data_IF_881820394536
#
_entry.id   IF_881820394536
#
_cell.length_a   1.000
_cell.length_b   1.000
_cell.length_c   1.000
_cell.angle_alpha   90.00
_cell.angle_beta   90.00
_cell.angle_gamma   90.00
#
_symmetry.space_group_name_H-M   'P 1'
#
loop_
_entity.id
_entity.type
_entity.pdbx_description
1 polymer ?
#
# COMPACT_ATOMS: atom_id res chain seq x y z
N UNK A 1 -13.17 -7.84 -6.89
CA UNK A 1 -12.16 -6.44 -7.14
C UNK A 1 -11.19 -8.04 -7.47
N UNK A 2 -10.02 -7.21 -8.31
CA UNK A 2 -9.23 -8.46 -8.45
C UNK A 2 -8.28 -8.37 -7.14
N UNK A 3 -7.98 -8.96 -6.62
CA UNK A 3 -6.73 -9.40 -5.62
C UNK A 3 -5.27 -9.49 -6.30
N UNK A 4 -4.67 -8.26 -5.98
CA UNK A 4 -3.11 -8.14 -6.49
C UNK A 4 -2.25 -8.32 -5.33
N UNK A 5 -1.18 -9.38 -5.87
CA UNK A 5 -0.13 -9.67 -4.83
C UNK A 5 0.96 -9.19 -5.62
N UNK A 6 1.83 -8.24 -4.65
CA UNK A 6 3.75 -7.88 -4.72
C UNK A 6 4.51 -8.94 -4.31
N UNK A 7 5.78 -8.68 -4.94
CA UNK A 7 7.08 -9.19 -3.82
C UNK A 7 8.12 -8.21 -4.03
N UNK A 8 8.53 -8.36 -3.24
CA UNK A 8 9.68 -7.67 -2.87
C UNK A 8 11.13 -7.60 -3.59
N UNK A 9 11.80 -6.82 -4.62
CA UNK A 9 12.61 -7.62 -4.82
C UNK A 9 14.05 -7.78 -3.82
N UNK A 10 13.88 -7.04 -2.62
CA UNK A 10 14.82 -7.27 -1.45
C UNK A 10 14.55 -9.31 -1.05
N UNK A 11 13.63 -9.19 -0.87
CA UNK A 11 13.12 -11.01 -0.60
C UNK A 11 13.62 -11.72 -2.12
N UNK A 12 12.95 -11.66 -2.83
CA UNK A 12 13.29 -12.73 -4.56
C UNK A 12 14.67 -12.47 -5.01
N UNK A 13 14.88 -11.62 -5.15
CA UNK A 13 16.58 -11.16 -5.68
C UNK A 13 17.68 -11.59 -4.12
N UNK A 14 17.36 -12.17 -3.14
CA UNK A 14 18.42 -12.39 -2.06
C UNK A 14 19.02 -13.26 -2.68
N UNK A 15 19.85 -13.98 -2.28
CA UNK A 15 20.96 -15.13 -2.46
C UNK A 15 20.34 -16.52 -2.04
N UNK A 16 19.83 -16.11 -0.77
CA UNK A 16 19.20 -17.60 0.04
C UNK A 16 18.01 -17.88 -0.52
N UNK A 17 17.43 -16.73 -1.82
CA UNK A 17 16.14 -17.35 -2.62
C UNK A 17 16.55 -18.13 -3.80
N UNK A 18 17.27 -17.47 -4.30
CA UNK A 18 17.66 -17.83 -5.76
C UNK A 18 18.81 -18.69 -5.66
N UNK A 19 19.14 -19.07 -4.52
CA UNK A 19 20.52 -20.92 -4.25
C UNK A 19 18.92 -21.75 -4.14
N UNK A 20 17.86 -21.56 -3.93
CA UNK A 20 16.92 -22.72 -4.20
C UNK A 20 16.25 -23.06 -5.48
N UNK A 21 16.12 -24.49 -5.60
CA UNK A 21 15.50 -25.09 -7.05
C UNK A 21 14.29 -23.98 -7.80
N UNK A 22 13.81 -24.43 -8.66
CA UNK A 22 12.66 -23.54 -9.59
C UNK A 22 11.77 -23.94 -9.05
N UNK A 23 11.71 -25.37 -9.07
CA UNK A 23 10.47 -26.08 -8.45
C UNK A 23 10.10 -25.20 -6.64
N UNK A 24 11.14 -24.87 -5.48
CA UNK A 24 10.88 -24.19 -4.46
C UNK A 24 10.64 -22.59 -4.76
N UNK A 25 11.29 -22.13 -5.27
CA UNK A 25 10.83 -20.73 -5.95
C UNK A 25 9.52 -20.81 -6.38
N UNK A 26 9.01 -21.36 -7.29
CA UNK A 26 7.79 -21.45 -7.92
C UNK A 26 6.54 -21.64 -7.00
N UNK A 27 6.94 -22.93 -5.90
CA UNK A 27 6.04 -23.12 -4.78
C UNK A 27 5.83 -22.05 -3.92
N UNK A 28 6.92 -21.20 -3.51
CA UNK A 28 6.52 -20.15 -2.96
C UNK A 28 5.75 -18.81 -3.49
N UNK A 29 5.56 -18.81 -4.81
CA UNK A 29 5.37 -17.65 -5.42
C UNK A 29 3.50 -18.03 -5.40
N UNK A 30 3.32 -19.36 -5.74
CA UNK A 30 2.27 -19.81 -5.84
C UNK A 30 1.20 -20.18 -4.46
N UNK A 31 2.17 -20.58 -3.38
CA UNK A 31 1.66 -20.19 -2.14
C UNK A 31 1.07 -18.79 -1.76
N UNK A 32 2.46 -17.75 -1.76
CA UNK A 32 2.20 -16.17 -1.70
C UNK A 32 0.66 -15.49 -2.67
N UNK A 33 0.62 -16.20 -3.98
CA UNK A 33 -0.57 -15.86 -4.62
C UNK A 33 -2.35 -16.02 -3.68
N UNK A 34 -1.98 -17.01 -3.22
CA UNK A 34 -3.09 -18.11 -2.47
C UNK A 34 -3.38 -17.59 -1.43
N UNK A 35 -2.89 -16.92 -0.83
CA UNK A 35 -2.68 -16.46 0.67
C UNK A 35 -3.68 -15.61 0.81
N UNK A 36 -4.42 -15.42 1.94
CA UNK A 36 -4.68 -14.49 2.96
C UNK A 36 -4.32 -13.14 3.12
N UNK A 37 -4.86 -11.90 3.03
CA UNK A 37 -3.85 -10.44 3.69
C UNK A 37 -3.25 -10.77 4.80
N UNK A 38 -2.96 -11.29 5.48
CA UNK A 38 -2.15 -11.45 6.72
C UNK A 38 -0.77 -13.04 6.58
N UNK A 39 -0.95 -13.27 4.96
CA UNK A 39 -0.02 -14.71 4.60
C UNK A 39 -0.36 -15.64 5.17
N UNK A 40 -1.50 -15.66 5.65
CA UNK A 40 -1.90 -17.73 6.10
C UNK A 40 -2.71 -18.81 5.03
N UNK A 41 -2.32 -19.24 4.94
CA UNK A 41 -2.71 -20.82 4.07
C UNK A 41 -3.16 -21.81 4.68
N UNK A 42 -4.25 -22.71 4.12
CA UNK A 42 -4.69 -24.22 5.14
C UNK A 42 -4.74 -25.27 4.10
N UNK A 43 -4.05 -24.99 2.94
CA UNK A 43 -4.53 -25.41 1.61
C UNK A 43 -2.89 -25.66 0.84
N UNK A 44 -2.05 -25.76 1.53
CA UNK A 44 -0.60 -26.26 1.07
C UNK A 44 -0.14 -27.62 0.61
N UNK A 45 -0.73 -28.33 0.55
CA UNK A 45 -0.87 -29.61 0.42
C UNK A 45 -1.90 -29.84 -0.86
N UNK A 46 -2.77 -28.97 -1.19
CA UNK A 46 -3.33 -28.83 -2.28
C UNK A 46 -2.49 -27.89 -3.18
N UNK A 47 -1.77 -27.20 -2.87
CA UNK A 47 -1.05 -26.21 -4.14
C UNK A 47 0.43 -27.01 -4.53
N UNK A 48 0.60 -27.49 -3.62
CA UNK A 48 1.30 -28.18 -3.96
C UNK A 48 1.77 -29.15 -5.00
N UNK A 49 0.59 -30.30 -4.86
CA UNK A 49 -0.08 -31.05 -5.70
C UNK A 49 -0.45 -30.53 -7.04
N UNK A 50 -1.01 -28.88 -6.86
CA UNK A 50 -1.78 -28.17 -8.58
C UNK A 50 -0.06 -28.08 -9.26
N UNK A 51 1.00 -27.74 -8.39
CA UNK A 51 2.43 -27.10 -9.41
C UNK A 51 2.88 -28.20 -9.81
N UNK A 52 2.87 -29.84 -9.10
CA UNK A 52 3.88 -30.15 -9.02
C UNK A 52 4.93 -30.71 -8.29
N UNK A 53 4.77 -29.62 -7.18
CA UNK A 53 6.26 -29.44 -6.28
C UNK A 53 6.01 -31.00 -4.86
N UNK A 54 7.40 -30.78 -5.03
CA UNK A 54 7.51 -32.13 -4.09
C UNK A 54 7.68 -31.38 -2.42
N UNK A 55 7.62 -32.68 -1.76
CA UNK A 55 7.65 -32.69 -0.34
C UNK A 55 8.88 -31.97 0.33
N UNK A 56 9.90 -31.89 -0.32
CA UNK A 56 11.46 -31.42 -0.21
C UNK A 56 11.51 -30.20 -0.57
N UNK A 57 10.76 -30.06 -1.45
CA UNK A 57 10.18 -28.29 -1.84
C UNK A 57 9.51 -27.25 -0.57
N UNK A 58 8.73 -27.93 0.01
CA UNK A 58 8.06 -27.50 1.10
C UNK A 58 8.41 -27.37 2.35
N UNK A 59 9.47 -28.59 2.57
CA UNK A 59 10.42 -28.70 3.55
C UNK A 59 11.89 -27.83 3.26
N UNK A 60 12.08 -27.83 2.19
CA UNK A 60 13.45 -26.62 1.88
C UNK A 60 12.72 -25.02 2.48
N UNK A 61 11.85 -24.66 1.93
CA UNK A 61 10.99 -23.25 2.21
C UNK A 61 11.05 -22.71 3.80
N UNK A 62 10.64 -23.97 4.76
CA UNK A 62 10.55 -24.06 5.69
C UNK A 62 11.68 -24.36 6.64
N UNK A 63 12.73 -24.74 6.34
CA UNK A 63 14.02 -24.99 6.79
C UNK A 63 15.15 -23.71 6.69
N UNK A 64 14.72 -22.80 5.26
CA UNK A 64 15.42 -21.42 4.27
C UNK A 64 14.30 -20.54 5.34
N UNK A 65 13.70 -20.95 6.25
CA UNK A 65 12.48 -19.95 7.10
C UNK A 65 11.71 -18.71 5.87
N UNK A 66 11.78 -18.90 4.87
CA UNK A 66 10.61 -18.29 3.91
C UNK A 66 8.90 -18.78 4.42
N UNK A 67 8.85 -19.56 5.18
CA UNK A 67 7.79 -19.95 5.27
C UNK A 67 7.58 -20.71 6.83
N UNK A 68 6.33 -20.59 7.57
CA UNK A 68 6.47 -20.96 9.18
C UNK A 68 5.22 -21.42 9.01
N UNK A 69 5.34 -23.79 9.66
CA UNK A 69 4.11 -23.71 9.71
C UNK A 69 3.71 -24.16 10.91
N UNK A 70 3.14 -24.16 11.11
CA UNK A 70 1.87 -24.48 12.40
C UNK A 70 1.62 -25.79 12.06
N UNK A 71 0.56 -25.92 13.73
CA UNK A 71 0.33 -27.86 14.20
C UNK A 71 -1.10 -28.22 13.25
N UNK A 72 -1.60 -27.58 12.68
CA UNK A 72 -3.36 -28.05 12.01
C UNK A 72 -3.07 -27.97 10.52
N UNK A 73 -1.25 -27.87 10.39
CA UNK A 73 -0.72 -27.95 8.48
C UNK A 73 -0.89 -26.16 7.84
N UNK A 74 -1.81 -25.18 8.98
CA UNK A 74 -1.67 -24.01 8.56
C UNK A 74 -0.22 -23.44 8.17
N UNK A 75 -0.52 -22.72 7.47
CA UNK A 75 1.14 -22.32 6.54
C UNK A 75 1.16 -20.27 6.60
N UNK A 76 2.35 -19.75 7.10
CA UNK A 76 2.37 -18.44 7.25
C UNK A 76 3.71 -18.02 6.13
N UNK A 77 3.22 -17.09 5.47
CA UNK A 77 4.61 -16.80 4.68
C UNK A 77 5.36 -15.70 5.35
N UNK A 78 6.17 -15.96 5.69
CA UNK A 78 7.44 -15.19 6.76
C UNK A 78 7.36 -13.42 6.34
N UNK A 79 7.82 -13.34 5.02
CA UNK A 79 7.93 -12.19 4.72
C UNK A 79 6.47 -11.44 3.78
N UNK A 80 5.60 -11.84 4.35
CA UNK A 80 4.33 -11.23 3.87
C UNK A 80 3.97 -9.30 3.83
N UNK A 81 4.28 -8.83 4.93
CA UNK A 81 4.28 -7.81 5.12
C UNK A 81 5.28 -6.82 4.22
N UNK A 82 6.04 -7.06 4.19
CA UNK A 82 7.53 -7.21 2.84
C UNK A 82 7.09 -7.14 1.92
N UNK A 83 6.28 -7.98 1.40
CA UNK A 83 5.77 -8.04 0.25
C UNK A 83 4.04 -7.37 -0.23
N UNK A 84 3.76 -7.31 0.42
CA UNK A 84 1.98 -6.76 0.19
C UNK A 84 2.18 -5.58 1.71
N UNK A 85 1.97 -4.31 0.81
CA UNK A 85 1.15 -3.43 1.90
C UNK A 85 0.13 -3.22 1.30
N UNK A 86 -1.62 -3.35 2.30
CA UNK A 86 -2.76 -3.60 2.06
C UNK A 86 -3.03 -2.40 2.97
N UNK A 87 -4.29 -1.86 1.96
CA UNK A 87 -4.67 -0.49 2.88
C UNK A 87 -6.08 -1.48 4.02
N UNK A 88 -5.94 0.01 4.99
CA UNK A 88 -6.79 -0.65 5.40
C UNK A 88 -8.31 -0.63 5.30
N UNK A 89 -8.90 0.04 4.07
CA UNK A 89 -10.24 -0.14 3.60
C UNK A 89 -10.44 -1.29 2.40
N UNK A 90 -9.15 -2.12 2.56
CA UNK A 90 -9.16 -3.68 1.47
C UNK A 90 -8.73 -4.73 2.19
N UNK A 91 -8.38 -4.41 3.44
CA UNK A 91 -7.19 -5.46 4.38
C UNK A 91 -8.75 -6.16 5.15
N UNK A 92 -8.85 -7.73 4.97
CA UNK A 92 -9.33 -8.57 5.96
C UNK A 92 -8.71 -9.44 6.79
N UNK A 93 -8.75 -9.08 7.76
CA UNK A 93 -8.09 -10.22 9.06
C UNK A 93 -8.55 -11.64 8.60
N UNK A 94 -7.40 -12.60 8.57
CA UNK A 94 -6.99 -13.89 8.69
C UNK A 94 -8.16 -14.41 9.92
N UNK A 95 -8.56 -16.05 9.44
CA UNK A 95 -9.14 -16.63 10.38
C UNK A 95 -8.76 -17.45 11.51
N UNK A 96 -7.40 -17.46 11.28
CA UNK A 96 -6.03 -17.85 11.90
C UNK A 96 -5.59 -17.21 13.20
N UNK A 97 -6.63 -16.58 14.01
CA UNK A 97 -6.03 -15.52 15.40
C UNK A 97 -5.13 -15.86 16.10
N UNK A 98 -5.58 -16.97 16.65
CA UNK A 98 -4.36 -17.72 17.79
C UNK A 98 -2.89 -17.93 16.92
N UNK A 99 -3.13 -17.98 15.71
CA UNK A 99 -1.41 -18.63 14.72
C UNK A 99 -1.15 -17.23 14.73
N UNK A 100 -1.91 -16.46 14.30
CA UNK A 100 -1.37 -14.47 14.37
C UNK A 100 -0.64 -14.50 15.29
N UNK A 101 -1.56 -14.86 16.79
CA UNK A 101 -1.08 -14.31 18.24
C UNK A 101 0.54 -14.48 18.08
N UNK A 102 0.82 -15.69 18.24
CA UNK A 102 2.16 -16.63 17.91
C UNK A 102 3.53 -15.76 17.29
N UNK A 103 2.56 -14.86 16.46
CA UNK A 103 3.91 -14.24 15.72
C UNK A 103 3.60 -12.93 16.35
N UNK A 104 5.63 -12.53 15.81
CA UNK A 104 6.09 -11.48 16.56
C UNK A 104 6.10 -10.66 14.97
N UNK A 105 6.01 -9.44 14.70
CA UNK A 105 6.50 -8.58 13.64
C UNK A 105 7.71 -8.45 13.50
N UNK A 106 8.97 -8.16 13.27
CA UNK A 106 10.02 -7.82 13.31
C UNK A 106 9.97 -6.20 12.70
N UNK A 107 11.29 -5.32 12.69
CA UNK A 107 11.55 -4.12 12.40
C UNK A 107 11.52 -4.45 10.97
N UNK A 108 12.00 -5.02 10.42
CA UNK A 108 12.28 -5.22 8.76
C UNK A 108 11.00 -5.46 8.12
N UNK A 109 9.40 -5.91 8.86
CA UNK A 109 8.63 -6.36 8.61
C UNK A 109 8.25 -7.91 8.45
N UNK A 110 9.47 -9.04 8.74
CA UNK A 110 9.20 -10.49 8.50
C UNK A 110 8.35 -10.82 10.06
N UNK A 111 7.60 -12.10 9.90
CA UNK A 111 7.06 -12.68 10.87
C UNK A 111 8.50 -13.13 11.70
N UNK A 112 8.12 -13.47 12.74
CA UNK A 112 8.92 -14.34 13.49
C UNK A 112 8.12 -15.11 14.48
N UNK A 113 8.24 -16.39 14.95
CA UNK A 113 7.50 -17.19 16.34
C UNK A 113 8.29 -16.25 17.33
N UNK A 114 7.75 -16.79 18.21
CA UNK A 114 7.91 -16.35 19.31
C UNK A 114 8.30 -17.67 20.29
N UNK A 115 9.42 -18.51 19.91
CA UNK A 115 10.03 -19.60 20.90
C UNK A 115 10.45 -19.61 21.85
N UNK A 116 9.85 -20.19 23.09
CA UNK A 116 9.87 -20.08 24.32
C UNK A 116 11.29 -20.94 24.58
N UNK A 117 12.39 -20.64 24.78
CA UNK A 117 13.38 -21.29 24.78
C UNK A 117 13.46 -22.76 24.28
N UNK A 118 14.84 -22.67 23.11
CA UNK A 118 15.76 -24.09 22.59
C UNK A 118 16.48 -23.87 21.68
N UNK A 119 17.59 -23.26 22.07
CA UNK A 119 19.25 -23.64 21.50
C UNK A 119 19.29 -23.02 20.18
N UNK A 120 20.24 -21.82 20.17
CA UNK A 120 21.36 -21.32 18.87
C UNK A 120 22.28 -22.10 18.41
N UNK A 121 21.67 -22.26 17.12
CA UNK A 121 23.16 -22.84 16.51
C UNK A 121 24.10 -22.24 15.15
N UNK A 122 25.03 -21.82 14.92
CA UNK A 122 25.40 -20.17 14.91
C UNK A 122 25.66 -20.13 13.03
N UNK A 123 25.47 -19.13 13.00
CA UNK A 123 26.79 -18.53 12.91
C UNK A 123 27.00 -16.58 12.63
N UNK A 124 27.91 -16.27 13.33
CA UNK A 124 28.01 -14.66 13.69
C UNK A 124 28.47 -14.15 12.28
N UNK A 125 28.35 -12.69 12.14
CA UNK A 125 29.33 -11.72 12.04
C UNK A 125 28.45 -10.27 12.84
N UNK A 126 28.66 -9.81 14.26
CA UNK A 126 29.58 -8.99 14.62
C UNK A 126 29.61 -7.47 13.67
N UNK A 127 28.71 -6.52 14.70
CA UNK A 127 29.71 -5.42 15.21
C UNK A 127 28.93 -4.81 16.19
N UNK A 128 29.90 -4.18 16.97
CA UNK A 128 29.59 -4.05 18.77
C UNK A 128 28.52 -2.79 18.59
N UNK A 129 28.27 -2.77 20.00
CA UNK A 129 27.43 -1.61 20.48
C UNK A 129 26.22 -1.70 21.41
N UNK A 130 26.87 -2.09 22.80
CA UNK A 130 25.67 -2.72 23.89
C UNK A 130 25.06 -1.25 24.81
N UNK A 131 24.45 -1.21 26.02
CA UNK A 131 22.88 -1.16 26.10
C UNK A 131 22.34 -0.08 26.86
N UNK A 132 21.16 0.10 27.17
CA UNK A 132 20.72 0.73 27.93
C UNK A 132 19.29 0.79 27.59
N UNK A 133 17.85 0.12 27.82
CA UNK A 133 17.58 -0.31 29.58
C UNK A 133 15.68 -0.04 29.48
N UNK A 134 15.22 -1.42 29.97
CA UNK A 134 13.91 -1.37 30.75
C UNK A 134 12.80 -1.19 29.11
N UNK A 135 11.73 -2.06 29.46
CA UNK A 135 11.01 -2.74 30.57
C UNK A 135 9.50 -3.03 29.83
N UNK A 136 8.96 -4.85 31.10
CA UNK A 136 7.77 -4.76 30.29
C UNK A 136 6.71 -4.32 30.24
N UNK A 137 5.86 -5.24 29.67
CA UNK A 137 4.37 -4.91 29.82
C UNK A 137 3.06 -3.95 29.16
N UNK A 138 2.23 -4.86 28.88
CA UNK A 138 0.80 -4.26 28.62
C UNK A 138 0.34 -3.30 29.30
N UNK A 139 -0.84 -2.49 28.84
CA UNK A 139 -1.94 -2.03 28.81
C UNK A 139 -2.23 -1.00 28.13
N UNK A 140 -3.26 -1.22 27.81
CA UNK A 140 -4.97 -0.61 27.55
C UNK A 140 -4.78 1.28 28.10
N UNK A 141 -5.07 2.50 27.00
CA UNK A 141 -6.18 3.26 27.50
C UNK A 141 -5.87 4.45 27.30
N UNK A 142 -6.70 4.85 26.24
CA UNK A 142 -7.00 6.51 26.32
C UNK A 142 -5.90 8.12 26.48
N UNK A 143 -5.89 8.69 25.91
CA UNK A 143 -6.11 10.12 25.93
C UNK A 143 -4.68 10.63 25.21
N UNK A 144 -5.13 11.60 24.13
CA UNK A 144 -5.48 13.13 24.34
C UNK A 144 -4.00 13.76 24.50
N UNK A 145 -4.25 14.87 23.74
CA UNK A 145 -2.97 16.01 23.61
C UNK A 145 -1.72 16.07 23.67
N UNK A 146 -0.75 16.67 22.57
CA UNK A 146 -0.04 17.76 22.51
C UNK A 146 1.15 17.72 23.15
N UNK A 147 1.66 18.28 22.09
CA UNK A 147 3.47 19.29 22.30
C UNK A 147 4.23 18.40 22.68
N UNK A 148 5.73 18.55 22.50
CA UNK A 148 6.21 19.32 21.25
C UNK A 148 8.04 19.47 21.40
N UNK A 149 8.79 19.56 19.77
CA UNK A 149 10.14 20.11 20.03
C UNK A 149 10.91 19.14 20.43
N UNK A 150 12.32 18.88 19.65
CA UNK A 150 13.07 19.80 18.76
C UNK A 150 13.63 18.94 17.53
N UNK A 151 13.90 19.84 16.25
CA UNK A 151 14.82 19.43 15.69
C UNK A 151 15.87 18.35 15.63
N UNK A 152 15.91 17.77 13.94
CA UNK A 152 17.02 17.84 13.16
C UNK A 152 16.87 18.36 11.92
N UNK A 153 17.48 19.10 11.59
CA UNK A 153 17.43 19.92 10.20
C UNK A 153 18.13 19.16 9.03
N UNK A 154 17.99 18.98 7.58
CA UNK A 154 18.48 18.89 6.54
C UNK A 154 17.46 19.17 5.25
N UNK A 155 17.03 20.29 5.16
CA UNK A 155 17.25 21.11 3.88
C UNK A 155 16.88 20.58 2.72
N UNK A 156 16.03 19.93 2.37
CA UNK A 156 15.30 20.24 0.99
C UNK A 156 13.96 21.33 0.72
N UNK A 157 14.06 22.25 0.61
CA UNK A 157 12.92 23.28 0.62
C UNK A 157 11.92 22.94 -0.73
N UNK A 158 11.02 22.48 -0.17
CA UNK A 158 9.47 23.01 -0.66
C UNK A 158 8.31 24.12 0.04
N UNK A 159 8.57 25.23 -0.28
CA UNK A 159 7.94 25.63 0.40
C UNK A 159 6.30 25.68 0.41
N UNK A 160 5.33 24.77 0.58
CA UNK A 160 3.58 24.64 0.82
C UNK A 160 3.52 26.40 1.68
N UNK A 161 2.71 27.45 1.27
CA UNK A 161 2.73 28.43 2.14
C UNK A 161 1.20 27.76 3.07
N UNK A 162 1.36 27.75 4.65
CA UNK A 162 0.41 27.67 5.38
C UNK A 162 -0.75 28.41 4.83
N UNK A 163 -2.20 28.38 5.47
CA UNK A 163 -2.80 29.28 5.10
C UNK A 163 -3.25 29.88 6.43
N UNK A 164 -2.32 31.12 6.83
CA UNK A 164 -2.73 32.21 7.34
C UNK A 164 -3.94 32.60 6.77
N UNK A 165 -5.74 33.03 7.69
CA UNK A 165 -6.30 33.20 7.72
C UNK A 165 -6.48 34.87 6.64
N UNK A 166 -7.64 35.12 6.20
CA UNK A 166 -7.86 35.28 5.29
C UNK A 166 -7.04 36.68 4.64
N UNK A 167 -6.63 37.73 3.67
CA UNK A 167 -6.47 38.62 3.42
C UNK A 167 -7.87 39.18 2.63
N UNK A 168 -8.43 40.22 2.70
CA UNK A 168 -10.07 40.47 2.35
C UNK A 168 -10.03 40.53 1.10
N UNK A 169 -9.21 40.07 -0.41
CA UNK A 169 -9.16 40.62 -1.67
C UNK A 169 -8.70 39.52 -2.20
N UNK A 170 -9.47 38.34 -1.61
CA UNK A 170 -9.16 36.70 -2.30
C UNK A 170 -10.50 35.85 -2.55
N UNK A 171 -10.60 36.54 -4.13
CA UNK A 171 -12.45 35.77 -4.65
C UNK A 171 -12.56 34.19 -4.41
N UNK A 172 -13.36 34.24 -3.21
CA UNK A 172 -13.95 32.47 -3.11
C UNK A 172 -15.00 31.86 -3.88
N UNK A 173 -14.43 30.88 -5.03
CA UNK A 173 -14.98 30.60 -6.14
C UNK A 173 -15.93 29.68 -5.34
N UNK A 174 -15.70 28.73 -5.11
CA UNK A 174 -16.59 27.35 -4.09
C UNK A 174 -16.07 26.78 -3.00
N UNK A 175 -16.50 26.26 -2.16
CA UNK A 175 -16.27 25.57 -1.32
C UNK A 175 -16.45 23.69 -1.69
N UNK A 176 -15.71 23.12 -0.90
CA UNK A 176 -15.71 21.67 -1.26
C UNK A 176 -15.59 20.64 0.46
N UNK A 177 -16.62 20.29 0.44
CA UNK A 177 -17.47 19.58 1.99
C UNK A 177 -16.31 19.20 2.25
N UNK A 178 -15.45 18.81 3.22
CA UNK A 178 -14.33 18.06 3.76
C UNK A 178 -15.59 16.66 4.89
N UNK A 179 -14.34 15.51 5.37
CA UNK A 179 -14.68 14.93 6.21
C UNK A 179 -15.48 15.09 7.31
N UNK A 180 -14.30 16.21 8.17
CA UNK A 180 -14.81 16.75 9.76
C UNK A 180 -16.51 17.57 9.10
N UNK A 181 -16.64 17.79 7.92
CA UNK A 181 -18.05 18.66 7.58
C UNK A 181 -17.32 20.10 7.69
N UNK A 182 -16.66 20.47 7.76
CA UNK A 182 -16.13 21.63 7.31
C UNK A 182 -15.68 21.91 5.92
N UNK A 183 -15.55 22.87 5.48
CA UNK A 183 -15.56 23.71 4.19
C UNK A 183 -14.27 24.11 4.01
N UNK A 184 -13.71 23.48 3.10
CA UNK A 184 -12.31 24.01 2.03
C UNK A 184 -13.10 24.58 1.03
N UNK A 185 -12.13 26.02 1.19
CA UNK A 185 -12.49 27.49 0.02
C UNK A 185 -11.93 27.17 -0.84
N UNK A 186 -11.87 27.06 -2.15
CA UNK A 186 -11.34 27.56 -3.19
C UNK A 186 -11.22 28.83 -4.00
N UNK A 187 -10.19 29.05 -4.08
CA UNK A 187 -9.66 30.88 -4.48
C UNK A 187 -9.70 30.83 -6.21
N UNK A 188 -10.23 32.19 -6.38
CA UNK A 188 -10.09 32.31 -8.13
C UNK A 188 -8.04 32.03 -8.60
N UNK A 189 -7.82 32.46 -7.77
CA UNK A 189 -5.83 32.29 -8.17
C UNK A 189 -5.65 30.90 -8.23
N UNK A 190 -6.25 29.89 -7.73
CA UNK A 190 -6.41 28.75 -7.71
C UNK A 190 -6.89 28.13 -9.13
N UNK A 191 -7.94 28.42 -9.42
CA UNK A 191 -8.92 28.14 -10.95
C UNK A 191 -8.44 28.69 -11.98
N UNK A 192 -7.60 29.91 -12.20
CA UNK A 192 -6.79 30.39 -12.93
C UNK A 192 -5.37 29.26 -12.55
N UNK A 193 -4.90 29.13 -12.08
CA UNK A 193 -3.30 28.57 -12.11
C UNK A 193 -4.10 27.15 -12.74
N UNK A 194 -5.54 26.29 -11.93
CA UNK A 194 -5.64 25.02 -12.95
C UNK A 194 -5.94 24.97 -13.86
N UNK A 195 -6.70 26.27 -14.45
CA UNK A 195 -7.25 26.53 -15.87
C UNK A 195 -5.70 26.26 -17.24
N UNK A 196 -4.56 27.06 -16.47
CA UNK A 196 -3.14 27.21 -17.53
C UNK A 196 -3.05 25.58 -17.07
N UNK A 197 -2.81 25.26 -16.23
CA UNK A 197 -2.12 23.35 -16.19
C UNK A 197 -3.56 22.60 -17.13
N UNK A 198 -4.58 23.02 -17.06
CA UNK A 198 -5.23 21.67 -17.52
C UNK A 198 -6.32 22.45 -19.21
N UNK A 199 -5.53 22.67 -19.72
CA UNK A 199 -6.57 24.05 -20.90
C UNK A 199 -7.44 23.29 -21.37
N UNK A 200 -7.79 22.01 -21.68
CA UNK A 200 -8.63 21.00 -21.96
C UNK A 200 -9.94 20.99 -21.17
N UNK A 201 -10.18 21.43 -20.13
CA UNK A 201 -11.27 21.20 -19.38
C UNK A 201 -11.75 22.33 -18.56
N UNK A 202 -12.91 22.87 -18.52
CA UNK A 202 -13.66 23.72 -17.82
C UNK A 202 -13.64 23.59 -16.25
N UNK A 203 -12.78 23.80 -15.80
CA UNK A 203 -12.21 23.71 -13.91
C UNK A 203 -13.07 24.04 -13.72
N UNK A 204 -13.99 25.08 -13.65
CA UNK A 204 -15.29 25.72 -12.74
C UNK A 204 -15.90 24.89 -12.69
N UNK A 205 -16.43 24.56 -13.88
CA UNK A 205 -17.75 22.94 -14.13
C UNK A 205 -17.16 21.59 -13.12
N UNK A 206 -15.50 21.39 -13.60
CA UNK A 206 -15.44 20.29 -13.29
C UNK A 206 -15.50 20.43 -11.81
N UNK A 207 -15.23 21.66 -10.82
CA UNK A 207 -14.98 22.16 -9.62
C UNK A 207 -16.81 21.96 -8.81
N UNK A 208 -17.53 22.43 -9.47
CA UNK A 208 -18.89 21.87 -9.36
C UNK A 208 -19.64 20.79 -8.83
N UNK A 209 -19.02 19.38 -10.24
CA UNK A 209 -19.32 18.36 -10.22
C UNK A 209 -18.63 17.40 -9.17
N UNK A 210 -17.28 18.42 -8.40
CA UNK A 210 -16.74 17.53 -7.58
C UNK A 210 -17.52 17.92 -6.48
N UNK A 211 -17.62 19.24 -6.12
CA UNK A 211 -18.84 19.22 -5.07
C UNK A 211 -19.90 18.65 -5.26
N UNK A 212 -20.59 18.61 -6.01
CA UNK A 212 -21.99 17.29 -5.84
C UNK A 212 -21.30 16.04 -5.62
N UNK A 213 -20.48 15.51 -5.93
CA UNK A 213 -20.06 13.98 -5.71
C UNK A 213 -19.65 13.79 -4.06
N UNK A 214 -19.00 14.82 -3.50
CA UNK A 214 -18.65 14.92 -2.22
C UNK A 214 -19.69 15.08 -1.34
N UNK A 215 -20.70 15.71 -1.82
CA UNK A 215 -22.17 15.98 -1.15
C UNK A 215 -23.14 14.60 -1.10
N UNK A 216 -22.90 13.88 -1.91
CA UNK A 216 -23.10 12.43 -2.50
C UNK A 216 -22.98 11.37 -1.65
N UNK A 217 -21.38 11.98 -1.63
CA UNK A 217 -20.78 10.46 -0.94
C UNK A 217 -19.76 10.84 0.40
N UNK A 218 -20.48 11.17 1.64
CA UNK A 218 -20.27 11.52 2.94
C UNK A 218 -19.41 10.75 3.32
N UNK A 219 -19.14 9.46 3.38
CA UNK A 219 -17.49 8.48 3.85
C UNK A 219 -16.95 8.26 2.84
N UNK A 220 -17.03 8.87 1.94
CA UNK A 220 -15.95 9.35 0.63
C UNK A 220 -15.53 10.69 0.70
N UNK A 221 -15.26 11.84 1.73
CA UNK A 221 -14.97 12.97 1.52
C UNK A 221 -13.70 12.84 1.98
N UNK A 222 -12.79 14.10 1.44
CA UNK A 222 -11.51 13.87 1.60
C UNK A 222 -10.90 14.94 3.03
N UNK A 223 -10.09 14.21 3.73
CA UNK A 223 -9.34 15.28 4.55
C UNK A 223 -8.95 16.45 4.04
N UNK A 224 -8.96 17.49 4.78
CA UNK A 224 -7.82 18.82 3.96
C UNK A 224 -6.71 18.80 3.59
N UNK A 225 -5.90 17.47 3.96
CA UNK A 225 -4.52 17.14 3.63
C UNK A 225 -5.35 16.43 1.84
N UNK A 226 -5.91 16.16 1.60
CA UNK A 226 -5.99 15.23 0.83
C UNK A 226 -7.02 16.09 -0.35
N UNK A 227 -7.22 16.96 0.23
CA UNK A 227 -8.67 17.58 -1.18
C UNK A 227 -7.80 18.07 -2.36
N UNK A 228 -6.81 18.97 -1.70
CA UNK A 228 -6.01 19.22 -3.40
C UNK A 228 -5.47 17.85 -4.52
N UNK A 229 -4.68 17.07 -3.39
CA UNK A 229 -4.49 15.82 -4.43
C UNK A 229 -6.24 14.94 -5.19
N UNK A 230 -7.05 15.40 -4.78
CA UNK A 230 -8.09 14.81 -5.48
C UNK A 230 -8.59 15.43 -6.35
N UNK A 231 -8.50 16.83 -6.41
CA UNK A 231 -8.80 18.24 -7.33
C UNK A 231 -8.01 18.02 -8.48
N UNK A 232 -7.04 17.78 -7.83
CA UNK A 232 -5.58 17.26 -9.21
C UNK A 232 -5.83 16.23 -10.38
N UNK A 233 -6.33 15.29 -9.03
CA UNK A 233 -6.62 13.64 -9.57
C UNK A 233 -7.57 13.92 -10.51
N UNK A 234 -8.84 14.68 -10.51
CA UNK A 234 -10.07 14.69 -11.00
C UNK A 234 -9.56 15.73 -11.99
N UNK A 235 -9.22 16.78 -12.21
CA UNK A 235 -9.07 17.79 -13.71
C UNK A 235 -7.88 16.16 -14.70
N UNK A 236 -6.95 16.27 -13.79
CA UNK A 236 -5.84 15.22 -14.87
C UNK A 236 -6.86 13.78 -15.44
N UNK A 237 -8.04 13.05 -15.03
CA UNK A 237 -8.20 12.33 -15.70
C UNK A 237 -9.49 12.58 -16.58
N UNK A 238 -10.04 14.34 -16.58
CA UNK A 238 -10.61 14.86 -17.28
C UNK A 238 -10.21 15.47 -18.42
N UNK A 239 -9.10 15.93 -18.36
CA UNK A 239 -8.09 16.15 -19.66
C UNK A 239 -7.34 15.07 -20.25
N UNK A 240 -7.34 13.86 -19.64
CA UNK A 240 -7.16 12.70 -20.67
C UNK A 240 -8.67 11.88 -21.11
N UNK A 241 -9.43 12.13 -20.70
CA UNK A 241 -10.44 11.75 -21.63
C UNK A 241 -10.98 12.36 -22.57
N UNK A 242 -10.32 13.11 -23.22
CA UNK A 242 -10.24 13.68 -25.07
C UNK A 242 -9.45 12.95 -25.91
N UNK A 243 -8.44 12.57 -25.26
CA UNK A 243 -7.12 11.91 -25.96
C UNK A 243 -7.61 10.17 -26.63
N UNK A 244 -8.85 9.80 -25.80
CA UNK A 244 -9.13 8.17 -26.33
C UNK A 244 -9.90 8.12 -27.38
N UNK A 245 -10.97 9.31 -27.86
CA UNK A 245 -11.22 9.27 -29.01
C UNK A 245 -11.20 9.31 -30.24
N UNK A 246 -9.83 9.26 -30.54
CA UNK A 246 -8.65 9.61 -31.05
C UNK A 246 -7.95 8.05 -31.38
N UNK A 247 -8.21 7.33 -30.53
CA UNK A 247 -7.46 5.95 -31.00
C UNK A 247 -8.41 4.65 -31.64
N UNK A 248 -10.11 5.19 -31.73
CA UNK A 248 -11.10 3.88 -32.51
C UNK A 248 -11.31 4.44 -34.11
N UNK A 249 -10.95 5.62 -34.40
CA UNK A 249 -11.02 5.34 -36.08
C UNK A 249 -9.50 5.28 -36.41
N UNK A 250 -9.04 4.11 -36.86
CA UNK A 250 -8.10 3.77 -37.98
C UNK A 250 -9.00 3.46 -38.81
N UNK A 251 -8.44 4.37 -39.80
CA UNK A 251 -8.61 4.58 -41.44
C UNK A 251 -8.89 3.02 -41.93
N UNK A 252 -10.42 2.67 -42.65
CA UNK A 252 -10.11 1.21 -43.55
C UNK A 252 -9.18 1.65 -44.48
N UNK A 253 -8.26 1.31 -44.78
CA UNK A 253 -8.06 0.79 -46.22
C UNK A 253 -8.50 0.01 -47.12
N UNK A 254 -9.52 1.15 -48.27
CA UNK A 254 -10.09 0.07 -49.12
C UNK A 254 -8.56 -0.86 -49.95
N UNK A 255 -8.64 -1.77 -49.93
CA UNK A 255 -7.77 -2.30 -51.22
C UNK A 255 -8.29 -2.01 -52.74
N UNK A 256 -6.77 -1.85 -53.35
CA UNK A 256 -6.96 -1.72 -54.86
C UNK A 256 -7.35 -3.11 -55.31
N UNK A 257 -8.36 -2.87 -56.34
CA UNK A 257 -9.03 -2.99 -57.44
C UNK A 257 -7.50 -3.69 -58.37
N UNK A 258 -6.97 -4.50 -58.90
CA UNK A 258 -6.05 -4.76 -59.87
C UNK A 258 -6.62 -5.32 -60.89
N UNK A 259 -6.83 -4.63 -62.25
CA UNK A 259 -6.82 -4.90 -63.53
C UNK A 259 -5.08 -4.77 -64.33
#
# INVERSE_FOLDING_TARGET
MAERRMFSKTVVDSDAFLDMPLSTQALYFHLSMRADDDGFLNNTKRIQRLIGATDDDLKLLIMKRFVIPFEDGIVVIKHWRMNNYLRKDRYTQTVYQEEFAMLSVKEDGSYALEETSGIPDGNQCVTVGIPDGNQLATQVRLGKDRIGKVSIESSINTACPEPEEPAPDREQVISLTLNDRSEFWIYGDQVEQWSQLFPAVDVLQELRKMKSWLDSNPSRRKTKRGILRFVNSWLSREQDKGKLNYRTKAPQISEVDSW
#
